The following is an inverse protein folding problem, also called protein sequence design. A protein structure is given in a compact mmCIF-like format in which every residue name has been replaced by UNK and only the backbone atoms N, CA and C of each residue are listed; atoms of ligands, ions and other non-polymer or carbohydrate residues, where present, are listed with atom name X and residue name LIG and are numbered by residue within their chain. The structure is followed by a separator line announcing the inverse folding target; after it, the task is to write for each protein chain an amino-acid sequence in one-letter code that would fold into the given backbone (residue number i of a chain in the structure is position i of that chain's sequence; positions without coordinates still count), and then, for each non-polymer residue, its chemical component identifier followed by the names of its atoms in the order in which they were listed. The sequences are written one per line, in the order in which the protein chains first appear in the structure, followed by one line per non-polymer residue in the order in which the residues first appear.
data_IF_794166580743
#
_entry.id   IF_794166580743
#
_cell.length_a   1.000
_cell.length_b   1.000
_cell.length_c   1.000
_cell.angle_alpha   90.00
_cell.angle_beta   90.00
_cell.angle_gamma   90.00
#
_symmetry.space_group_name_H-M   'P 1'
#
loop_
_entity.id
_entity.type
_entity.pdbx_description
1 polymer ?
#
# COMPACT_ATOMS: atom_id res chain seq x y z
N UNK A 1 -9.68 -61.59 -4.66
CA UNK A 1 -9.18 -60.15 -4.13
C UNK A 1 -8.23 -59.06 -4.75
N UNK A 2 -8.42 -58.59 -5.92
CA UNK A 2 -7.95 -57.90 -6.80
C UNK A 2 -8.50 -56.13 -6.37
N UNK A 3 -7.39 -55.55 -6.06
CA UNK A 3 -7.67 -54.37 -5.31
C UNK A 3 -7.31 -53.69 -6.86
N UNK A 4 -8.57 -52.73 -7.18
CA UNK A 4 -8.48 -51.91 -8.82
C UNK A 4 -7.48 -50.63 -7.97
N UNK A 5 -6.53 -50.69 -8.63
CA UNK A 5 -5.59 -49.17 -8.37
C UNK A 5 -5.73 -48.38 -9.55
N UNK A 6 -6.25 -47.21 -8.93
CA UNK A 6 -6.59 -46.17 -9.69
C UNK A 6 -4.77 -45.67 -10.79
N UNK A 7 -5.27 -46.14 -11.60
CA UNK A 7 -4.17 -46.50 -13.02
C UNK A 7 -3.47 -44.18 -12.82
N UNK A 8 -3.03 -43.89 -12.99
CA UNK A 8 -1.89 -42.59 -13.07
C UNK A 8 -2.66 -42.15 -13.88
N UNK A 9 -2.71 -42.36 -15.00
CA UNK A 9 -3.12 -42.07 -16.62
C UNK A 9 -4.15 -41.39 -16.00
N UNK A 10 -6.18 -42.41 -15.52
CA UNK A 10 -6.93 -42.04 -15.58
C UNK A 10 -7.11 -40.99 -14.45
N UNK A 11 -6.41 -40.79 -13.38
CA UNK A 11 -6.61 -39.98 -12.34
C UNK A 11 -5.97 -38.42 -12.85
N UNK A 12 -4.97 -38.55 -14.06
CA UNK A 12 -4.44 -37.26 -14.75
C UNK A 12 -5.52 -36.58 -15.26
N UNK A 13 -6.36 -37.13 -16.20
CA UNK A 13 -7.65 -37.23 -17.17
C UNK A 13 -8.51 -36.93 -16.21
N UNK A 14 -8.79 -37.57 -14.86
CA UNK A 14 -9.75 -37.14 -14.19
C UNK A 14 -9.73 -35.37 -13.64
N UNK A 15 -8.61 -35.57 -12.47
CA UNK A 15 -7.70 -34.09 -12.61
C UNK A 15 -8.14 -33.13 -13.75
N UNK A 16 -7.42 -33.20 -14.85
CA UNK A 16 -7.35 -32.52 -15.75
C UNK A 16 -9.01 -32.11 -16.30
N UNK A 17 -9.95 -32.79 -15.91
CA UNK A 17 -11.55 -32.68 -16.86
C UNK A 17 -12.06 -32.22 -15.09
N UNK A 18 -11.73 -31.99 -14.02
CA UNK A 18 -12.21 -31.14 -13.15
C UNK A 18 -11.18 -30.02 -12.97
N UNK A 19 -9.93 -29.50 -13.21
CA UNK A 19 -9.91 -28.23 -13.30
C UNK A 19 -10.86 -27.57 -14.50
N UNK A 20 -10.85 -28.11 -15.29
CA UNK A 20 -11.49 -27.51 -16.99
C UNK A 20 -12.54 -27.16 -16.94
N UNK A 21 -13.31 -28.13 -15.86
CA UNK A 21 -14.78 -27.51 -15.59
C UNK A 21 -15.20 -26.57 -14.37
N UNK A 22 -13.80 -26.88 -13.68
CA UNK A 22 -13.91 -25.33 -12.56
C UNK A 22 -13.79 -24.02 -12.93
N UNK A 23 -12.58 -23.91 -13.96
CA UNK A 23 -12.47 -22.81 -14.85
C UNK A 23 -13.69 -22.40 -16.22
N UNK A 24 -14.19 -23.51 -16.46
CA UNK A 24 -15.17 -23.27 -17.49
C UNK A 24 -16.98 -22.77 -16.42
N UNK A 25 -16.96 -23.17 -14.68
CA UNK A 25 -17.55 -23.08 -14.35
C UNK A 25 -17.54 -21.76 -13.49
N UNK A 26 -15.96 -20.89 -13.50
CA UNK A 26 -15.59 -19.68 -13.30
C UNK A 26 -15.75 -18.87 -13.94
N UNK A 27 -16.49 -18.70 -15.00
CA UNK A 27 -17.18 -17.64 -15.62
C UNK A 27 -18.35 -16.94 -14.32
N UNK A 28 -18.43 -17.28 -13.41
CA UNK A 28 -19.04 -16.22 -12.62
C UNK A 28 -17.85 -16.45 -11.35
N UNK A 29 -16.86 -15.92 -10.76
CA UNK A 29 -15.86 -15.71 -9.46
C UNK A 29 -14.70 -14.92 -9.26
N UNK A 30 -14.46 -15.07 -10.37
CA UNK A 30 -12.92 -14.20 -10.16
C UNK A 30 -13.31 -12.95 -11.20
N UNK A 31 -14.44 -12.29 -11.51
CA UNK A 31 -14.32 -11.08 -11.80
C UNK A 31 -14.89 -10.00 -10.92
N UNK A 32 -16.04 -10.60 -10.00
CA UNK A 32 -16.35 -9.92 -8.79
C UNK A 32 -15.31 -9.39 -8.05
N UNK A 33 -14.44 -10.01 -7.63
CA UNK A 33 -12.76 -9.40 -6.82
C UNK A 33 -12.65 -8.39 -7.56
N UNK A 34 -12.32 -8.45 -8.70
CA UNK A 34 -11.47 -7.52 -9.63
C UNK A 34 -12.76 -6.15 -10.09
N UNK A 35 -14.31 -6.35 -9.79
CA UNK A 35 -15.59 -5.29 -10.30
C UNK A 35 -15.86 -4.74 -8.87
N UNK A 36 -14.76 -4.72 -7.49
CA UNK A 36 -15.58 -3.93 -6.26
C UNK A 36 -14.96 -2.50 -6.31
N UNK A 37 -13.98 -2.03 -7.53
CA UNK A 37 -13.85 -0.61 -7.45
C UNK A 37 -14.65 0.59 -9.05
N UNK A 38 -15.69 -0.70 -9.27
CA UNK A 38 -16.35 0.01 -10.47
C UNK A 38 -17.56 1.04 -9.94
N UNK A 39 -17.70 1.37 -8.59
CA UNK A 39 -18.98 2.30 -7.93
C UNK A 39 -18.15 3.24 -7.47
N UNK A 40 -16.68 3.32 -7.33
CA UNK A 40 -15.93 4.35 -6.33
C UNK A 40 -16.62 5.63 -7.16
N UNK A 41 -17.72 6.78 -6.24
CA UNK A 41 -17.73 7.75 -6.86
C UNK A 41 -16.17 8.82 -6.94
N UNK A 42 -16.26 9.32 -8.39
CA UNK A 42 -15.20 10.06 -8.36
C UNK A 42 -14.79 11.18 -7.31
N UNK A 43 -14.33 11.13 -6.73
CA UNK A 43 -13.44 11.58 -5.58
C UNK A 43 -13.46 13.47 -5.78
N UNK A 44 -14.40 14.05 -5.90
CA UNK A 44 -14.29 15.65 -6.69
C UNK A 44 -13.12 16.37 -5.98
N UNK A 45 -12.33 16.98 -6.35
CA UNK A 45 -11.32 17.98 -5.80
C UNK A 45 -9.90 17.82 -7.39
N UNK A 46 -8.60 18.49 -6.66
CA UNK A 46 -7.26 18.53 -7.13
C UNK A 46 -7.04 17.38 -6.32
N UNK A 47 -6.22 16.79 -7.24
CA UNK A 47 -5.27 15.77 -6.46
C UNK A 47 -4.55 16.07 -5.33
N UNK A 48 -4.17 15.39 -4.62
CA UNK A 48 -3.95 15.75 -3.48
C UNK A 48 -2.31 14.94 -3.35
N UNK A 49 -1.30 16.26 -3.11
CA UNK A 49 0.38 15.65 -3.30
C UNK A 49 0.95 14.82 -2.16
N UNK A 50 1.38 14.02 -2.33
CA UNK A 50 1.38 12.78 -1.42
C UNK A 50 2.87 12.38 -1.54
N UNK A 51 3.50 12.40 -0.49
CA UNK A 51 4.51 11.74 -0.03
C UNK A 51 4.64 10.12 0.37
N UNK A 52 5.41 9.35 0.15
CA UNK A 52 5.48 7.82 0.08
C UNK A 52 6.73 7.84 1.51
N UNK A 53 7.19 7.66 2.44
CA UNK A 53 8.28 7.11 2.95
C UNK A 53 7.98 5.20 3.64
N UNK A 54 8.78 5.04 3.12
CA UNK A 54 9.72 3.96 2.99
C UNK A 54 9.10 3.07 1.81
N UNK A 55 10.11 2.69 1.40
CA UNK A 55 9.81 2.08 -0.18
C UNK A 55 10.13 0.52 -0.07
N UNK A 56 10.25 -0.70 0.39
CA UNK A 56 9.78 -1.75 0.52
C UNK A 56 9.20 -2.39 -0.32
N UNK A 57 9.03 -3.87 0.07
CA UNK A 57 7.93 -4.38 -0.99
C UNK A 57 6.89 -3.46 -1.39
N UNK A 58 5.86 -3.37 0.02
CA UNK A 58 4.82 -2.78 0.34
C UNK A 58 4.47 -1.43 -0.14
N UNK A 59 5.37 -0.29 0.17
CA UNK A 59 5.50 1.06 0.24
C UNK A 59 5.61 1.04 -1.82
N UNK A 60 6.41 -0.03 -2.35
CA UNK A 60 6.56 0.53 -3.96
C UNK A 60 5.16 -0.01 -4.68
N UNK A 61 4.57 -0.95 -4.03
CA UNK A 61 3.29 -1.57 -4.13
C UNK A 61 2.32 -0.16 -4.41
N UNK A 62 2.29 0.20 -2.89
CA UNK A 62 1.75 1.45 -2.65
C UNK A 62 1.92 2.51 -3.74
N UNK A 63 3.27 3.11 -4.10
CA UNK A 63 3.30 3.70 -4.91
C UNK A 63 3.12 3.30 -6.72
N UNK A 64 2.93 2.40 -6.58
CA UNK A 64 2.21 1.92 -8.25
C UNK A 64 0.76 2.12 -8.44
N UNK A 65 0.14 1.56 -6.73
CA UNK A 65 -1.53 2.20 -6.59
C UNK A 65 -1.97 3.04 -7.02
N UNK A 66 -1.08 4.51 -6.15
CA UNK A 66 -1.09 5.79 -6.22
C UNK A 66 -1.24 6.24 -7.66
N UNK A 67 -0.42 5.98 -8.42
CA UNK A 67 -0.02 6.22 -9.60
C UNK A 67 -0.97 5.94 -10.74
N UNK A 68 -2.01 5.12 -10.13
CA UNK A 68 -3.04 4.70 -10.91
C UNK A 68 -4.37 5.74 -10.76
N UNK A 69 -4.26 6.84 -9.68
CA UNK A 69 -5.37 7.39 -9.01
C UNK A 69 -4.98 9.27 -9.56
N UNK A 70 -6.08 9.32 -10.44
CA UNK A 70 -6.04 10.11 -10.62
C UNK A 70 -6.29 11.36 -9.75
N UNK A 71 -6.78 11.32 -8.79
CA UNK A 71 -7.24 12.13 -7.22
C UNK A 71 -5.89 12.16 -5.98
N UNK A 72 -4.65 11.18 -6.36
CA UNK A 72 -3.55 11.16 -5.69
C UNK A 72 -2.48 11.60 -7.31
N UNK A 73 -1.27 12.51 -6.06
CA UNK A 73 -0.23 12.85 -6.93
C UNK A 73 0.80 12.59 -6.10
N UNK A 74 1.82 11.33 -6.20
CA UNK A 74 3.03 11.08 -5.61
C UNK A 74 4.14 11.60 -6.21
N UNK A 75 4.06 13.32 -4.97
CA UNK A 75 5.28 14.16 -5.53
C UNK A 75 6.99 13.95 -5.03
N UNK A 76 6.97 13.27 -3.81
CA UNK A 76 8.05 12.88 -3.22
C UNK A 76 8.06 11.25 -2.79
N UNK A 77 9.19 10.92 -2.73
CA UNK A 77 9.56 9.46 -2.14
C UNK A 77 11.02 9.31 -1.02
N UNK A 78 10.30 8.58 -0.24
CA UNK A 78 11.82 8.65 0.86
C UNK A 78 11.93 6.97 1.51
N UNK A 79 13.11 6.56 1.40
CA UNK A 79 14.00 5.65 1.63
C UNK A 79 15.64 5.74 2.31
N UNK A 80 15.61 5.25 3.28
CA UNK A 80 17.40 5.38 3.88
C UNK A 80 18.17 4.71 2.72
N UNK A 81 17.91 3.53 1.71
CA UNK A 81 18.56 2.72 1.13
C UNK A 81 17.82 3.05 -0.10
N UNK A 82 19.20 3.64 -0.83
CA UNK A 82 19.32 4.24 -2.12
C UNK A 82 18.51 3.59 -3.26
N UNK A 83 18.35 2.05 -3.09
CA UNK A 83 18.47 0.51 -4.64
C UNK A 83 16.88 1.02 -4.12
N UNK A 84 16.25 1.13 -2.98
CA UNK A 84 14.80 1.22 -3.25
C UNK A 84 14.22 2.64 -3.66
N UNK A 85 14.58 3.27 -3.57
CA UNK A 85 14.43 4.99 -4.05
C UNK A 85 14.47 4.79 -5.54
N UNK A 86 15.64 4.78 -6.22
CA UNK A 86 16.13 4.03 -7.70
C UNK A 86 14.81 3.37 -7.99
N UNK A 87 14.64 1.99 -7.40
CA UNK A 87 13.45 1.23 -7.82
C UNK A 87 11.94 1.93 -8.13
N UNK A 88 11.61 2.48 -6.80
CA UNK A 88 10.69 3.29 -7.35
C UNK A 88 10.53 4.39 -7.98
N UNK A 89 11.32 4.88 -7.82
CA UNK A 89 11.35 6.49 -9.09
C UNK A 89 10.94 6.24 -10.31
N UNK A 90 11.25 5.03 -11.15
CA UNK A 90 11.11 4.52 -12.88
C UNK A 90 9.06 4.21 -12.82
N UNK A 91 8.40 4.33 -11.25
CA UNK A 91 7.27 4.47 -11.80
C UNK A 91 6.62 5.86 -11.16
N UNK A 92 7.30 6.67 -10.62
CA UNK A 92 6.90 7.78 -10.44
C UNK A 92 8.29 8.65 -10.79
N UNK A 93 8.04 8.94 -12.16
CA UNK A 93 9.40 10.00 -12.03
C UNK A 93 9.37 11.27 -12.57
N UNK A 94 8.55 11.89 -11.49
CA UNK A 94 8.22 13.32 -11.21
C UNK A 94 8.19 13.52 -10.13
N UNK A 95 8.38 12.51 -9.44
CA UNK A 95 8.55 12.77 -7.17
C UNK A 95 9.72 12.88 -7.26
N UNK A 96 10.38 13.69 -6.08
CA UNK A 96 11.20 14.09 -5.97
C UNK A 96 11.49 13.13 -4.56
N UNK A 97 13.18 12.44 -4.98
CA UNK A 97 13.75 11.41 -4.30
C UNK A 97 13.83 12.24 -3.01
N UNK A 98 14.03 11.27 -1.65
CA UNK A 98 14.82 11.89 -0.48
C UNK A 98 15.14 10.57 0.25
N UNK A 99 16.57 11.10 0.83
CA UNK A 99 16.77 9.88 1.77
C UNK A 99 16.72 10.09 3.32
N UNK A 100 16.44 11.17 3.75
CA UNK A 100 16.02 11.51 4.61
C UNK A 100 13.99 11.77 4.69
N UNK A 101 13.82 11.46 6.03
CA UNK A 101 12.14 11.83 5.80
C UNK A 101 11.68 13.02 6.04
N UNK A 102 12.59 13.21 7.25
CA UNK A 102 12.49 15.33 7.51
C UNK A 102 12.36 15.92 6.50
N UNK A 103 13.58 15.70 5.40
CA UNK A 103 13.43 16.84 4.43
C UNK A 103 12.18 16.42 3.62
N UNK A 104 11.29 15.43 3.54
CA UNK A 104 10.67 15.74 2.60
C UNK A 104 9.17 15.90 3.45
N UNK A 105 9.10 15.93 4.28
CA UNK A 105 8.35 16.64 5.89
C UNK A 105 8.09 17.83 5.83
N UNK A 106 9.54 18.73 5.35
CA UNK A 106 9.43 19.81 5.38
C UNK A 106 9.00 20.80 3.85
N UNK A 107 9.26 19.34 2.51
CA UNK A 107 8.22 20.35 1.68
C UNK A 107 7.07 20.87 1.32
N UNK A 108 6.88 21.77 0.97
CA UNK A 108 5.44 22.28 0.57
C UNK A 108 4.84 21.81 -0.12
N UNK A 109 5.41 20.76 -1.24
CA UNK A 109 4.80 19.96 -2.42
C UNK A 109 4.27 18.68 -1.81
N UNK A 110 4.24 18.40 -0.27
CA UNK A 110 3.52 17.33 0.19
C UNK A 110 3.08 17.54 0.90
N UNK A 111 1.12 17.03 1.00
CA UNK A 111 0.20 17.76 1.78
C UNK A 111 -0.10 16.65 2.62
N UNK A 112 0.12 15.13 2.05
CA UNK A 112 -0.19 14.28 2.51
C UNK A 112 0.69 12.98 2.82
N UNK A 113 1.06 12.28 3.46
CA UNK A 113 2.01 11.09 3.54
C UNK A 113 1.53 10.00 4.56
N UNK A 114 1.94 8.64 2.94
CA UNK A 114 1.71 7.51 3.80
C UNK A 114 3.41 6.75 4.27
N UNK A 115 3.22 6.60 5.33
CA UNK A 115 4.31 5.77 6.39
C UNK A 115 4.26 4.12 5.89
N UNK A 116 5.41 3.94 5.24
CA UNK A 116 5.56 2.30 4.46
C UNK A 116 6.55 1.65 5.37
N UNK A 117 7.43 2.22 6.81
CA UNK A 117 8.50 1.53 7.16
C UNK A 117 7.99 0.36 7.77
N UNK A 118 9.45 -0.05 8.63
CA UNK A 118 8.99 -1.28 9.39
C UNK A 118 8.34 -0.56 10.39
N UNK A 119 7.63 -1.60 11.17
CA UNK A 119 6.25 -1.09 12.76
C UNK A 119 7.62 -0.23 13.49
N UNK A 120 8.77 -0.22 13.75
CA UNK A 120 9.60 0.13 15.53
C UNK A 120 10.11 1.80 15.00
N UNK A 121 9.76 1.99 13.64
CA UNK A 121 9.78 3.47 13.35
C UNK A 121 8.74 4.56 12.59
N UNK A 122 7.48 3.59 13.46
CA UNK A 122 5.80 4.61 13.16
C UNK A 122 5.64 5.76 13.80
N UNK A 123 5.88 5.04 14.78
CA UNK A 123 6.10 6.31 16.00
C UNK A 123 6.65 7.65 15.79
N UNK A 124 8.05 7.41 15.88
CA UNK A 124 8.55 8.74 15.56
C UNK A 124 8.46 9.18 14.26
N UNK A 125 8.03 8.34 13.37
CA UNK A 125 7.64 9.41 11.67
C UNK A 125 6.58 10.11 11.76
N UNK A 126 5.16 9.68 12.44
CA UNK A 126 3.82 9.66 12.44
C UNK A 126 3.57 11.17 13.34
N UNK A 127 4.75 11.22 14.23
CA UNK A 127 4.52 12.27 15.50
C UNK A 127 4.89 13.16 14.82
N UNK A 128 5.97 12.83 13.91
CA UNK A 128 6.76 14.18 13.16
C UNK A 128 6.07 14.72 11.81
N UNK A 129 5.66 13.91 11.51
CA UNK A 129 4.59 13.74 10.41
C UNK A 129 3.38 14.99 10.37
N UNK A 130 3.00 14.06 11.67
CA UNK A 130 1.20 15.12 12.55
C UNK A 130 2.43 16.66 12.54
N UNK A 131 3.60 16.97 13.90
CA UNK A 131 4.17 18.21 13.90
C UNK A 131 4.51 18.85 12.92
N UNK A 132 4.29 17.84 11.01
CA UNK A 132 4.59 18.93 10.61
C UNK A 132 3.46 19.42 9.65
N UNK A 133 2.36 19.90 10.58
CA UNK A 133 1.02 19.35 9.56
C UNK A 133 0.05 18.96 8.52
N UNK A 134 1.17 17.81 8.16
CA UNK A 134 0.67 16.87 6.98
C UNK A 134 -0.40 16.19 7.17
N UNK A 135 -1.33 15.76 6.23
CA UNK A 135 -2.35 14.48 6.38
C UNK A 135 -1.30 12.88 6.51
N UNK A 136 -1.90 12.11 7.29
CA UNK A 136 -1.06 11.13 7.61
C UNK A 136 -1.86 9.61 7.12
N UNK A 137 -1.37 8.88 6.49
CA UNK A 137 -2.06 7.15 6.89
C UNK A 137 -0.41 6.70 7.25
N UNK A 138 -0.93 5.50 7.94
CA UNK A 138 0.36 4.78 8.79
C UNK A 138 0.39 3.27 8.98
N UNK A 139 0.79 2.58 8.15
CA UNK A 139 0.81 1.45 7.82
C UNK A 139 0.04 0.22 9.04
N UNK A 140 -0.42 -0.55 8.79
CA UNK A 140 -0.26 -1.36 9.85
C UNK A 140 0.80 -3.04 9.95
N UNK A 141 0.83 -3.54 10.87
CA UNK A 141 0.65 -3.03 12.78
C UNK A 141 1.32 -1.70 12.54
N UNK A 142 0.10 -0.63 13.40
CA UNK A 142 0.34 1.24 13.95
C UNK A 142 1.43 0.85 14.83
N UNK A 143 2.11 0.42 15.35
CA UNK A 143 3.23 0.09 16.24
C UNK A 143 3.38 -1.69 17.19
N UNK A 144 4.25 -1.27 17.55
CA UNK A 144 4.62 -3.06 18.40
C UNK A 144 4.43 -2.74 20.05
N UNK A 145 4.11 -1.68 20.20
CA UNK A 145 3.35 -1.66 21.89
C UNK A 145 2.16 -0.72 21.73
N UNK A 146 2.05 -1.17 23.06
CA UNK A 146 0.28 -0.59 23.43
C UNK A 146 0.55 1.11 23.53
N UNK A 147 1.66 1.36 24.26
CA UNK A 147 2.10 2.96 24.62
C UNK A 147 2.35 3.82 23.45
N UNK A 148 3.50 2.77 22.81
CA UNK A 148 2.99 4.04 21.21
C UNK A 148 2.21 4.01 20.27
N UNK A 149 1.21 2.53 20.33
CA UNK A 149 -0.06 2.74 19.50
C UNK A 149 -0.84 4.02 20.19
N UNK A 150 -1.21 4.16 21.53
CA UNK A 150 -1.73 5.16 22.11
C UNK A 150 -1.10 6.78 21.93
N UNK A 151 0.49 6.72 21.83
CA UNK A 151 1.21 7.95 21.71
C UNK A 151 0.20 8.46 20.36
N UNK A 152 0.78 7.29 19.42
CA UNK A 152 0.67 8.18 17.76
C UNK A 152 -1.67 8.36 17.69
N UNK A 153 -2.07 7.36 18.42
CA UNK A 153 -3.92 7.96 18.34
C UNK A 153 -4.09 9.29 18.59
N UNK A 154 -3.22 9.68 20.32
CA UNK A 154 -3.66 10.74 20.99
C UNK A 154 -2.92 11.96 20.46
N UNK A 155 -1.32 11.77 19.55
CA UNK A 155 -1.23 12.74 18.48
C UNK A 155 -2.42 12.76 17.35
N UNK A 156 -2.50 11.38 16.65
CA UNK A 156 -3.42 11.67 15.43
C UNK A 156 -4.82 12.69 15.63
N UNK A 157 -5.48 12.18 17.12
CA UNK A 157 -6.82 12.66 17.61
C UNK A 157 -6.70 14.24 17.77
N UNK A 158 -5.27 14.61 18.50
CA UNK A 158 -5.07 16.41 18.27
C UNK A 158 -4.82 16.95 17.07
N UNK A 159 -4.83 16.30 16.34
CA UNK A 159 -4.20 16.84 14.89
C UNK A 159 -5.45 17.54 14.26
N UNK A 160 -4.99 18.73 13.47
CA UNK A 160 -6.16 19.70 12.46
C UNK A 160 -6.10 18.50 11.12
N UNK A 161 -5.59 17.71 10.99
CA UNK A 161 -5.04 17.37 9.69
C UNK A 161 -5.38 15.48 9.76
N UNK A 162 -5.77 15.12 8.90
CA UNK A 162 -6.85 13.65 8.67
C UNK A 162 -5.53 12.68 9.27
N UNK A 163 -5.21 12.16 10.47
CA UNK A 163 -4.77 11.09 10.78
C UNK A 163 -5.59 9.40 10.61
N UNK A 164 -4.77 8.25 9.51
CA UNK A 164 -5.64 7.26 9.20
C UNK A 164 -5.00 5.73 9.56
N UNK A 165 -4.80 4.74 10.34
CA UNK A 165 -4.28 3.63 10.27
C UNK A 165 -4.76 2.83 9.64
#
# INVERSE_FOLDING_TARGET
MTESGIDRRDFLKGAAATVALLMAADGLGMSQVLAADADVKPIAGPAVKIGVIGLGQWGRDIVTALSKMPSAKVTAICDTYEAFVTRAAKTVTDAKAYSDYKELLASPDVEAVIIATPTHLHKEIALAAIAADKHVYCEAPLASSIEDAKAIAIAGNGSKKVFQT
#
